data_IF_836192827260
#
_entry.id   IF_836192827260
#
_cell.length_a   1.000
_cell.length_b   1.000
_cell.length_c   1.000
_cell.angle_alpha   90.00
_cell.angle_beta   90.00
_cell.angle_gamma   90.00
#
_symmetry.space_group_name_H-M   'P 1'
#
loop_
_entity.id
_entity.type
_entity.pdbx_description
1 polymer ?
#
# COMPACT_ATOMS: atom_id res chain seq x y z
N UNK A 1 -23.51 -7.67 -16.32
CA UNK A 1 -23.00 -6.57 -15.62
C UNK A 1 -21.96 -6.11 -15.70
N UNK A 2 -21.81 -5.24 -16.85
CA UNK A 2 -20.12 -4.67 -16.52
C UNK A 2 -20.17 -3.81 -14.95
N UNK A 3 -18.63 -4.50 -14.80
CA UNK A 3 -18.14 -3.85 -13.56
C UNK A 3 -17.72 -2.24 -14.12
N UNK A 4 -19.20 -1.11 -13.45
CA UNK A 4 -18.66 0.11 -14.05
C UNK A 4 -17.62 0.37 -13.10
N UNK A 5 -16.18 0.80 -13.69
CA UNK A 5 -15.12 1.46 -12.87
C UNK A 5 -15.39 2.45 -11.84
N UNK A 6 -15.42 2.51 -11.02
CA UNK A 6 -15.33 3.60 -9.38
C UNK A 6 -15.10 4.63 -9.91
N UNK A 7 -15.57 5.43 -9.65
CA UNK A 7 -15.01 7.06 -10.05
C UNK A 7 -13.70 6.72 -9.57
N UNK A 8 -12.85 7.95 -9.97
CA UNK A 8 -11.56 8.02 -9.08
C UNK A 8 -11.27 9.54 -9.25
N UNK A 9 -10.41 9.97 -8.04
CA UNK A 9 -10.18 11.45 -8.50
C UNK A 9 -7.99 11.73 -7.50
N UNK A 10 -7.87 12.57 -7.54
CA UNK A 10 -6.32 12.86 -7.52
C UNK A 10 -6.71 13.17 -5.83
N UNK A 11 -5.71 12.90 -5.05
CA UNK A 11 -5.30 13.04 -3.23
C UNK A 11 -4.09 13.05 -2.94
N UNK A 12 -4.18 14.45 -2.43
CA UNK A 12 -2.84 14.80 -1.66
C UNK A 12 -2.59 14.02 -0.51
N UNK A 13 -1.15 13.71 -0.49
CA UNK A 13 -0.94 12.82 0.46
C UNK A 13 0.78 13.41 1.24
N UNK A 14 0.92 13.67 2.54
CA UNK A 14 1.78 14.34 3.06
C UNK A 14 1.43 15.68 3.04
N UNK A 15 0.31 16.21 3.39
CA UNK A 15 -0.25 17.04 3.05
C UNK A 15 0.50 18.12 1.59
N UNK A 16 0.58 17.31 0.96
CA UNK A 16 0.64 17.49 -0.95
C UNK A 16 2.24 17.28 -1.39
N UNK A 17 2.71 16.66 -0.44
CA UNK A 17 4.22 16.57 -0.71
C UNK A 17 3.97 15.14 -2.07
N UNK A 18 3.36 14.46 -1.71
CA UNK A 18 2.67 13.45 -3.13
C UNK A 18 1.70 13.78 -3.45
N UNK A 19 1.01 12.53 -4.74
CA UNK A 19 0.05 12.70 -4.63
C UNK A 19 -0.28 11.83 -5.56
N UNK A 20 -1.60 11.08 -5.64
CA UNK A 20 -1.79 9.61 -6.39
C UNK A 20 -3.89 9.48 -6.71
N UNK A 21 -3.80 8.72 -7.97
CA UNK A 21 -5.39 8.50 -7.89
C UNK A 21 -6.09 7.59 -7.54
N UNK A 22 -6.60 7.77 -5.98
CA UNK A 22 -7.81 6.69 -5.73
C UNK A 22 -9.55 7.18 -6.15
N UNK A 23 -10.10 5.51 -5.40
CA UNK A 23 -11.17 5.93 -6.01
C UNK A 23 -11.93 6.83 -4.81
N UNK A 24 -13.15 7.85 -4.98
CA UNK A 24 -13.65 8.18 -4.21
C UNK A 24 -14.04 8.22 -3.34
N UNK A 25 -14.60 6.66 -3.04
CA UNK A 25 -14.96 6.03 -1.72
C UNK A 25 -14.18 5.59 -0.88
N UNK A 26 -12.58 4.99 -0.93
CA UNK A 26 -11.58 5.50 0.09
C UNK A 26 -11.83 6.72 0.29
N UNK A 27 -12.17 6.92 1.67
CA UNK A 27 -11.75 8.03 3.16
C UNK A 27 -10.90 8.24 3.27
N UNK A 28 -10.30 9.41 3.94
CA UNK A 28 -8.89 9.33 4.54
C UNK A 28 -9.92 9.20 6.30
N UNK A 29 -9.08 8.84 6.91
CA UNK A 29 -9.53 8.52 8.46
C UNK A 29 -8.59 9.48 9.36
N UNK A 30 -7.74 10.34 8.89
CA UNK A 30 -7.08 11.32 9.46
C UNK A 30 -7.90 12.02 10.72
N UNK A 31 -9.30 12.41 10.11
CA UNK A 31 -10.14 13.29 10.79
C UNK A 31 -10.61 12.30 11.87
N UNK A 32 -11.02 10.64 12.09
CA UNK A 32 -12.12 9.95 13.23
C UNK A 32 -10.86 9.29 13.96
N UNK A 33 -9.37 8.94 13.23
CA UNK A 33 -7.97 8.43 14.38
C UNK A 33 -7.01 9.76 14.31
N UNK A 34 -6.00 9.67 15.35
CA UNK A 34 -4.53 9.71 14.89
C UNK A 34 -4.03 8.96 14.09
N UNK A 35 -3.87 9.23 13.00
CA UNK A 35 -2.60 8.86 12.09
C UNK A 35 -1.23 9.42 12.41
N UNK A 36 0.14 8.10 12.80
CA UNK A 36 1.42 8.77 12.73
C UNK A 36 1.72 9.31 11.43
N UNK A 37 2.47 10.61 11.49
CA UNK A 37 2.93 11.56 10.23
C UNK A 37 3.34 10.75 9.02
N UNK A 38 4.21 9.65 9.29
CA UNK A 38 4.89 9.00 8.65
C UNK A 38 3.90 7.48 7.52
N UNK A 39 2.38 8.06 8.20
CA UNK A 39 1.11 7.35 7.54
C UNK A 39 -0.20 7.95 6.84
N UNK A 40 -0.75 7.83 5.66
CA UNK A 40 -1.51 8.08 5.41
C UNK A 40 -2.41 6.52 5.41
N UNK A 41 -3.74 6.94 5.77
CA UNK A 41 -4.81 5.80 5.74
C UNK A 41 -6.02 6.15 4.91
N UNK A 42 -6.29 5.60 4.29
CA UNK A 42 -7.58 5.36 3.03
C UNK A 42 -8.50 4.64 3.60
N UNK A 43 -10.03 4.65 4.25
CA UNK A 43 -10.60 3.47 4.37
C UNK A 43 -11.83 3.44 3.47
N UNK A 44 -12.43 2.21 2.95
CA UNK A 44 -13.39 2.10 2.36
C UNK A 44 -14.51 1.60 3.62
N UNK A 45 -15.71 1.94 4.41
CA UNK A 45 -16.79 1.22 5.07
C UNK A 45 -17.41 0.25 4.60
N UNK A 46 -17.92 0.53 3.27
CA UNK A 46 -19.03 -0.38 2.31
C UNK A 46 -18.20 -1.94 2.37
N UNK A 47 -16.55 -1.90 1.83
CA UNK A 47 -16.18 -2.77 1.29
C UNK A 47 -15.08 -3.52 2.69
N UNK A 48 -14.80 -3.05 3.78
CA UNK A 48 -13.98 -3.02 4.61
C UNK A 48 -12.50 -2.59 3.95
N UNK A 49 -12.02 -2.18 2.96
CA UNK A 49 -10.79 -2.25 2.34
C UNK A 49 -9.88 -1.63 3.56
N UNK A 50 -8.83 -1.39 3.39
CA UNK A 50 -7.63 -0.38 4.03
C UNK A 50 -6.63 0.06 3.34
N UNK A 51 -6.22 1.04 2.29
CA UNK A 51 -5.39 1.31 1.56
C UNK A 51 -4.55 2.05 2.18
N UNK A 52 -3.06 1.68 3.03
CA UNK A 52 -2.00 2.81 3.80
C UNK A 52 -1.10 2.80 3.12
N UNK A 53 -0.66 4.45 3.10
CA UNK A 53 0.74 4.50 2.24
C UNK A 53 1.87 4.42 3.49
N UNK A 54 2.68 4.42 3.96
CA UNK A 54 3.93 4.39 5.10
C UNK A 54 5.43 4.47 4.05
N UNK A 55 5.59 6.09 4.66
CA UNK A 55 7.60 6.50 4.52
C UNK A 55 7.97 5.44 5.56
N UNK A 56 8.95 4.89 5.48
CA UNK A 56 10.11 4.16 6.08
C UNK A 56 11.63 4.09 5.78
N UNK A 57 12.39 4.26 7.00
CA UNK A 57 14.01 4.50 6.76
C UNK A 57 14.30 2.76 5.44
N UNK A 58 15.40 3.46 4.77
CA UNK A 58 15.75 2.46 4.00
C UNK A 58 16.72 1.42 4.67
N UNK A 59 16.60 0.15 4.58
CA UNK A 59 17.27 -0.82 5.29
C UNK A 59 17.94 -1.58 4.41
N UNK A 60 19.30 -0.62 3.53
CA UNK A 60 20.36 -1.19 3.24
C UNK A 60 20.52 -2.87 3.45
N UNK A 61 20.32 -3.47 4.54
CA UNK A 61 20.76 -4.50 5.17
C UNK A 61 20.18 -5.92 4.26
N UNK A 62 19.02 -5.38 3.88
CA UNK A 62 17.99 -6.46 2.85
C UNK A 62 18.08 -6.19 1.48
N UNK A 63 18.56 -7.54 0.70
CA UNK A 63 18.33 -7.06 -0.91
C UNK A 63 17.32 -6.92 -1.92
N UNK A 64 17.35 -6.47 -2.67
CA UNK A 64 16.11 -6.20 -3.56
C UNK A 64 15.23 -7.35 -3.85
N UNK A 65 15.83 -8.64 -4.00
CA UNK A 65 14.92 -10.10 -4.27
C UNK A 65 14.17 -10.76 -2.71
N UNK A 66 14.78 -10.11 -1.60
CA UNK A 66 13.55 -10.72 -0.37
C UNK A 66 13.26 -9.17 0.07
N UNK A 67 13.29 -8.17 -0.42
CA UNK A 67 12.26 -6.99 0.25
C UNK A 67 11.03 -6.90 0.45
N UNK A 68 10.35 -7.37 -0.98
CA UNK A 68 9.12 -7.48 -0.41
C UNK A 68 8.56 -8.68 0.60
N UNK A 69 9.37 -9.72 0.70
CA UNK A 69 9.11 -10.59 1.86
C UNK A 69 8.92 -10.27 3.21
N UNK A 70 10.25 -9.52 3.63
CA UNK A 70 10.75 -9.52 4.30
C UNK A 70 9.38 -8.29 5.40
N UNK A 71 9.20 -7.15 4.16
CA UNK A 71 8.16 -5.45 4.40
C UNK A 71 7.04 -6.58 4.74
N UNK A 72 6.82 -8.04 4.20
CA UNK A 72 5.38 -8.19 4.20
C UNK A 72 5.27 -9.18 5.37
N UNK A 73 6.40 -9.80 6.19
CA UNK A 73 6.76 -10.57 7.17
C UNK A 73 6.54 -9.51 8.69
N UNK A 74 7.32 -8.02 8.07
CA UNK A 74 7.00 -7.32 9.21
C UNK A 74 5.62 -6.59 9.49
N UNK A 75 5.52 -6.37 8.64
CA UNK A 75 4.08 -6.01 8.62
C UNK A 75 2.63 -6.95 9.56
N UNK A 76 3.04 -8.36 9.12
CA UNK A 76 2.10 -9.49 9.86
C UNK A 76 3.02 -9.80 10.93
N UNK A 77 4.02 -9.37 11.74
CA UNK A 77 4.33 -9.24 13.03
C UNK A 77 3.67 -7.57 14.14
N UNK A 78 3.67 -6.50 13.06
CA UNK A 78 2.71 -5.77 13.57
C UNK A 78 1.26 -5.45 13.50
N UNK A 79 0.92 -6.08 12.62
CA UNK A 79 -0.58 -6.42 13.18
C UNK A 79 -0.84 -7.87 14.21
N UNK A 80 0.27 -8.23 14.90
CA UNK A 80 -0.32 -8.92 15.70
C UNK A 80 -0.99 -10.29 15.00
N UNK A 81 -0.45 -10.60 13.14
CA UNK A 81 -1.31 -11.83 12.82
C UNK A 81 -0.93 -13.10 13.49
N UNK A 82 -2.04 -13.72 13.53
CA UNK A 82 -2.50 -15.28 14.19
C UNK A 82 -1.74 -16.16 12.77
N UNK A 83 -1.89 -15.60 11.12
CA UNK A 83 -0.90 -16.30 10.29
C UNK A 83 -0.86 -15.31 9.36
N UNK A 84 0.22 -15.58 8.71
CA UNK A 84 0.64 -14.83 7.11
C UNK A 84 0.84 -15.39 5.93
N UNK A 85 0.83 -15.81 5.12
CA UNK A 85 1.25 -16.72 3.91
C UNK A 85 1.50 -15.39 2.38
N UNK A 86 2.82 -15.60 1.90
CA UNK A 86 2.93 -14.65 0.55
C UNK A 86 2.20 -15.87 -0.53
N UNK A 87 1.69 -15.41 -1.12
CA UNK A 87 1.05 -16.11 -2.59
C UNK A 87 2.27 -15.68 -3.69
N UNK A 88 2.64 -14.57 -4.00
CA UNK A 88 3.85 -14.32 -4.92
C UNK A 88 4.60 -12.82 -4.39
N UNK A 89 5.31 -12.76 -5.21
CA UNK A 89 6.89 -11.36 -5.09
C UNK A 89 7.07 -11.37 -6.45
N UNK A 90 6.38 -10.17 -7.42
CA UNK A 90 7.05 -9.90 -8.22
C UNK A 90 7.87 -8.52 -8.69
N UNK A 91 8.58 -8.20 -9.42
CA UNK A 91 9.23 -6.83 -9.22
C UNK A 91 8.35 -6.10 -10.66
N UNK A 92 8.26 -4.98 -10.07
CA UNK A 92 7.55 -3.99 -10.99
C UNK A 92 8.47 -3.31 -12.08
N UNK A 93 7.60 -3.19 -12.99
CA UNK A 93 8.36 -2.49 -14.65
C UNK A 93 8.20 -0.38 -14.45
N UNK A 94 9.49 0.00 -14.52
CA UNK A 94 9.41 1.16 -14.72
C UNK A 94 7.54 1.77 -14.68
N UNK A 95 7.02 1.28 -16.14
CA UNK A 95 5.49 2.15 -16.23
C UNK A 95 4.92 1.56 -15.50
N UNK A 96 5.28 0.86 -14.65
CA UNK A 96 4.38 0.95 -13.39
C UNK A 96 4.48 1.79 -12.07
N UNK A 97 5.18 1.97 -12.20
CA UNK A 97 5.44 3.31 -11.06
C UNK A 97 6.98 4.15 -11.56
N UNK A 98 6.00 4.98 -12.57
CA UNK A 98 6.76 6.09 -13.01
C UNK A 98 7.60 7.24 -12.27
N UNK A 99 7.01 7.62 -10.99
CA UNK A 99 7.63 8.29 -10.09
C UNK A 99 9.02 8.04 -9.75
N UNK A 100 9.31 6.46 -9.43
CA UNK A 100 10.04 5.51 -9.12
C UNK A 100 11.38 6.38 -9.94
N UNK A 101 12.96 7.02 -9.47
CA UNK A 101 13.98 7.51 -10.03
C UNK A 101 14.97 6.84 -10.67
N UNK A 102 15.72 6.75 -11.42
CA UNK A 102 17.10 5.64 -11.61
C UNK A 102 17.42 5.78 -10.42
N UNK A 103 17.97 4.06 -10.55
CA UNK A 103 18.25 3.46 -9.18
C UNK A 103 17.57 3.16 -8.37
N UNK A 104 16.34 3.25 -8.04
CA UNK A 104 15.13 2.60 -7.35
C UNK A 104 14.73 1.49 -7.46
N UNK A 105 14.52 0.63 -6.53
CA UNK A 105 13.39 -0.66 -6.84
C UNK A 105 12.34 -1.05 -6.42
N UNK A 106 11.58 -1.43 -7.18
CA UNK A 106 9.85 -1.78 -6.64
C UNK A 106 9.21 -3.21 -7.22
N UNK A 107 8.75 -3.69 -6.14
CA UNK A 107 7.76 -4.97 -6.20
C UNK A 107 6.79 -4.99 -5.10
N UNK A 108 5.66 -5.98 -6.03
CA UNK A 108 4.53 -5.89 -5.65
C UNK A 108 4.25 -7.28 -4.66
N UNK A 109 3.85 -7.21 -3.69
CA UNK A 109 3.31 -8.26 -3.06
C UNK A 109 1.91 -9.05 -2.89
N UNK A 110 1.69 -10.15 -3.38
CA UNK A 110 0.26 -10.65 -2.77
C UNK A 110 0.41 -11.78 -1.96
N UNK A 111 -0.49 -11.47 -1.06
CA UNK A 111 -0.88 -12.61 0.64
C UNK A 111 -1.78 -12.30 0.91
N UNK A 112 -1.43 -13.28 2.35
CA UNK A 112 -3.05 -12.83 2.73
C UNK A 112 -2.58 -12.80 4.31
N UNK A 113 -3.33 -12.64 5.50
CA UNK A 113 -2.82 -12.53 7.00
C UNK A 113 -4.36 -12.82 8.06
N UNK A 114 -4.15 -13.36 8.80
CA UNK A 114 -5.42 -13.48 9.74
C UNK A 114 -4.82 -12.80 10.93
N UNK A 115 -5.51 -11.35 10.65
CA UNK A 115 -5.27 -10.76 11.92
C UNK A 115 -6.78 -10.58 12.84
N UNK A 116 -6.35 -9.93 14.33
CA UNK A 116 -7.20 -9.91 15.17
C UNK A 116 -8.03 -8.51 15.33
N UNK A 117 -9.39 -8.48 15.19
CA UNK A 117 -9.94 -7.37 14.80
C UNK A 117 -11.27 -7.40 16.37
N UNK A 118 -10.91 -6.75 17.16
CA UNK A 118 -11.37 -6.42 18.56
C UNK A 118 -11.73 -7.92 19.21
N UNK A 119 -12.66 -8.98 19.18
CA UNK A 119 -12.55 -10.26 19.79
C UNK A 119 -12.25 -11.58 18.43
N UNK A 120 -12.37 -11.21 17.20
CA UNK A 120 -12.70 -12.09 16.43
C UNK A 120 -11.42 -11.53 15.53
N UNK A 121 -11.29 -13.10 15.04
CA UNK A 121 -10.33 -13.13 13.83
C UNK A 121 -10.64 -12.72 12.24
N UNK A 122 -10.13 -12.07 11.36
CA UNK A 122 -10.75 -11.63 10.09
C UNK A 122 -9.36 -11.98 9.36
N UNK A 123 -9.72 -13.10 8.17
CA UNK A 123 -8.52 -13.40 7.02
C UNK A 123 -8.72 -12.13 6.10
N UNK A 124 -7.87 -11.21 5.28
CA UNK A 124 -7.56 -10.80 4.64
C UNK A 124 -6.87 -10.86 3.64
N UNK A 125 -6.81 -10.51 2.85
CA UNK A 125 -5.92 -9.93 1.25
C UNK A 125 -5.13 -8.75 1.10
N UNK A 126 -3.75 -9.35 1.40
CA UNK A 126 -3.13 -8.06 1.08
C UNK A 126 -2.09 -7.97 0.21
N UNK A 127 -2.42 -6.89 -0.79
CA UNK A 127 -1.41 -6.07 -1.71
C UNK A 127 -0.31 -5.58 -1.08
N UNK A 128 0.65 -5.58 -1.00
CA UNK A 128 1.64 -4.74 -0.11
C UNK A 128 2.83 -4.14 -1.87
N UNK A 129 3.00 -2.87 -2.07
CA UNK A 129 4.07 -2.14 -3.13
C UNK A 129 4.71 -2.30 -1.87
N UNK A 130 6.40 -1.97 -2.60
CA UNK A 130 7.65 -1.65 -1.66
C UNK A 130 8.18 -1.07 -2.85
N UNK A 131 8.77 0.65 -2.43
CA UNK A 131 9.20 1.63 -3.49
C UNK A 131 10.41 2.15 -3.14
N UNK A 132 11.56 1.44 -2.97
CA UNK A 132 12.88 1.36 -2.63
C UNK A 132 13.33 2.70 -3.46
N UNK A 133 13.93 3.60 -2.41
CA UNK A 133 15.00 5.01 -2.83
C UNK A 133 15.80 5.33 -2.07
N UNK A 134 17.17 4.20 -2.31
CA UNK A 134 18.26 5.00 -1.82
C UNK A 134 18.90 5.69 -1.64
N UNK A 135 18.35 6.86 -2.58
CA UNK A 135 18.99 8.23 -2.42
C UNK A 135 18.70 9.64 -1.48
N UNK A 136 17.39 9.00 -1.18
CA UNK A 136 16.88 9.43 -0.29
C UNK A 136 16.60 8.94 1.04
N UNK A 137 17.88 7.99 1.66
CA UNK A 137 17.68 6.99 2.58
C UNK A 137 15.99 6.82 2.86
N UNK A 138 15.31 6.75 2.21
CA UNK A 138 13.88 5.76 2.40
C UNK A 138 13.39 5.02 1.39
N UNK A 139 12.13 4.65 1.62
CA UNK A 139 10.90 3.59 1.06
C UNK A 139 9.59 3.89 1.14
N UNK A 140 9.07 3.54 0.46
CA UNK A 140 7.59 3.79 0.37
C UNK A 140 6.82 2.82 0.37
N UNK A 141 5.83 2.19 0.94
CA UNK A 141 5.19 1.13 1.17
C UNK A 141 3.62 1.87 1.29
N UNK A 142 2.92 0.54 0.34
CA UNK A 142 1.82 0.78 -0.06
C UNK A 142 1.25 -0.69 0.72
N UNK A 143 0.22 -0.51 1.25
CA UNK A 143 -0.43 -1.95 1.55
C UNK A 143 -1.91 -1.49 1.13
N UNK A 144 -2.70 -2.75 0.66
CA UNK A 144 -4.17 -2.85 0.52
C UNK A 144 -4.32 -3.99 0.88
N UNK A 145 -5.72 -3.77 2.14
CA UNK A 145 -6.24 -5.23 2.71
C UNK A 145 -7.60 -5.14 2.30
N UNK A 146 -7.81 -6.21 2.07
CA UNK A 146 -9.35 -6.76 1.38
C UNK A 146 -9.97 -7.70 1.96
N UNK A 147 -10.83 -7.96 2.84
CA UNK A 147 -11.53 -8.70 3.89
C UNK A 147 -11.42 -10.05 2.51
N UNK A 148 -10.67 -11.46 3.13
CA UNK A 148 -11.13 -12.30 1.98
C UNK A 148 -12.86 -13.19 1.94
N UNK A 149 -13.86 -12.47 2.46
CA UNK A 149 -15.07 -12.45 2.45
C UNK A 149 -15.64 -11.46 1.16
N UNK A 150 -15.08 -10.32 1.06
CA UNK A 150 -15.40 -9.64 0.35
C UNK A 150 -15.43 -9.97 -0.79
N UNK A 151 -16.91 -9.48 -1.93
CA UNK A 151 -17.20 -10.08 -3.33
C UNK A 151 -15.96 -10.21 -4.09
N UNK A 152 -15.98 -11.25 -4.98
CA UNK A 152 -14.50 -11.59 -5.96
C UNK A 152 -14.59 -10.11 -6.50
N UNK A 153 -15.75 -9.42 -7.26
CA UNK A 153 -15.20 -7.35 -7.42
C UNK A 153 -14.33 -6.82 -6.98
N UNK A 154 -14.72 -6.91 -5.91
CA UNK A 154 -14.06 -6.26 -4.61
C UNK A 154 -12.56 -6.74 -4.46
N UNK A 155 -12.55 -7.82 -4.74
CA UNK A 155 -11.15 -8.14 -4.91
C UNK A 155 -10.15 -7.98 -6.13
N UNK A 156 -10.92 -8.01 -6.82
CA UNK A 156 -10.15 -7.88 -8.47
C UNK A 156 -10.13 -6.22 -8.56
N UNK A 157 -11.09 -5.19 -7.85
CA UNK A 157 -10.97 -4.03 -7.63
C UNK A 157 -9.43 -3.50 -6.99
N UNK A 158 -9.23 -4.11 -6.09
CA UNK A 158 -8.42 -4.05 -4.94
C UNK A 158 -6.96 -4.30 -5.99
N UNK A 159 -6.79 -4.63 -7.25
CA UNK A 159 -5.44 -4.95 -7.87
C UNK A 159 -5.64 -3.69 -8.71
N UNK A 160 -6.52 -2.66 -9.22
CA UNK A 160 -6.97 -1.97 -9.87
C UNK A 160 -6.82 -0.76 -9.26
N UNK A 161 -6.96 -0.94 -7.71
CA UNK A 161 -7.26 0.51 -7.01
C UNK A 161 -5.28 1.03 -6.87
N UNK A 162 -4.89 -0.57 -6.84
CA UNK A 162 -3.18 -0.80 -6.61
C UNK A 162 -2.23 -0.08 -7.70
N UNK A 163 -2.88 -0.24 -8.80
CA UNK A 163 -2.19 -0.49 -9.75
C UNK A 163 -2.17 1.27 -10.57
N UNK A 164 -3.47 1.49 -10.62
CA UNK A 164 -4.05 3.35 -10.42
C UNK A 164 -3.36 4.13 -9.46
N UNK A 165 -3.00 3.81 -8.31
CA UNK A 165 -1.94 4.71 -7.36
C UNK A 165 -0.65 4.66 -7.66
N UNK A 166 -0.12 2.84 -7.79
CA UNK A 166 1.21 3.29 -8.22
C UNK A 166 1.92 3.81 -9.76
N UNK A 167 0.67 4.04 -10.63
CA UNK A 167 0.78 4.22 -11.77
C UNK A 167 0.70 5.87 -11.55
N UNK A 168 0.06 6.39 -11.02
CA UNK A 168 -0.67 7.86 -10.97
C UNK A 168 0.29 8.64 -9.39
N UNK A 169 1.56 7.78 -8.93
CA UNK A 169 1.95 8.64 -7.95
C UNK A 169 2.71 9.48 -8.44
N UNK A 170 3.00 10.94 -7.73
CA UNK A 170 3.77 11.42 -8.59
C UNK A 170 4.53 12.35 -7.05
N UNK A 171 5.79 12.23 -6.55
CA UNK A 171 6.73 13.04 -5.64
C UNK A 171 6.40 14.35 -5.94
N UNK A 172 5.88 15.34 -5.26
CA UNK A 172 6.13 16.58 -5.46
C UNK A 172 7.36 17.36 -4.78
N UNK A 173 7.51 16.77 -3.46
CA UNK A 173 8.33 17.73 -2.53
C UNK A 173 9.10 16.43 -2.09
N UNK A 174 10.32 16.10 -2.44
CA UNK A 174 11.55 14.91 -2.07
C UNK A 174 12.11 15.10 -0.66
N UNK A 175 11.38 16.58 0.29
CA UNK A 175 12.16 17.18 1.55
C UNK A 175 10.87 16.37 2.33
N UNK A 176 10.07 15.59 1.97
CA UNK A 176 9.53 14.49 2.91
C UNK A 176 10.52 13.46 3.33
N UNK A 177 11.42 13.06 2.91
CA UNK A 177 12.03 11.94 3.24
C UNK A 177 13.43 12.35 4.07
N UNK A 178 13.75 13.28 4.42
CA UNK A 178 14.61 13.77 5.19
C UNK A 178 15.77 13.57 4.53
N UNK A 179 16.71 14.51 3.83
CA UNK A 179 17.63 15.00 3.17
C UNK A 179 18.46 15.65 4.96
#
# INVERSE_FOLDING_TARGET
MAVGTSPVETRELYGGAMVCTLPVRLKDVSDMRPVPDHQEVWADPDLDQALIFEVVEHDASVINADVGRHVFEDAAVGNEAASASVAGVRPLAAAEVPSLPEGGYACLVSGSMTVRRGQDTQDTAVLLAVLRMPHVASDLLLTLSTPAAAPAPAQAEAEGVMSAALRSLEIRDWGLFGG
#
